data_IF_692072374990
#
_entry.id   IF_692072374990
#
_cell.length_a   1.000
_cell.length_b   1.000
_cell.length_c   1.000
_cell.angle_alpha   90.00
_cell.angle_beta   90.00
_cell.angle_gamma   90.00
#
_symmetry.space_group_name_H-M   'P 1'
#
loop_
_entity.id
_entity.type
_entity.pdbx_description
1 polymer ?
#
# COMPACT_ATOMS: atom_id res chain seq x y z
N UNK A 1 9.38 14.87 6.40
CA UNK A 1 9.31 14.12 6.76
C UNK A 1 8.90 12.70 6.11
N UNK A 2 9.90 12.34 4.75
CA UNK A 2 8.99 10.32 4.82
C UNK A 2 9.55 9.14 5.38
N UNK A 3 8.34 9.11 6.25
CA UNK A 3 8.41 7.93 7.30
C UNK A 3 9.73 7.09 6.91
N UNK A 4 10.05 6.70 7.64
CA UNK A 4 11.83 6.05 7.72
C UNK A 4 10.96 4.12 7.52
N UNK A 5 10.33 3.94 7.28
CA UNK A 5 9.69 2.48 6.87
C UNK A 5 8.86 2.34 5.39
N UNK A 6 8.81 3.41 4.65
CA UNK A 6 8.06 3.17 3.08
C UNK A 6 9.28 2.64 2.38
N UNK A 7 8.46 1.94 1.69
CA UNK A 7 9.23 0.99 0.38
C UNK A 7 8.62 1.62 -1.17
N UNK A 8 9.41 1.34 -2.27
CA UNK A 8 8.65 1.71 -3.30
C UNK A 8 8.31 1.29 -4.23
N UNK A 9 7.19 0.65 -3.31
CA UNK A 9 5.84 -0.54 -3.59
C UNK A 9 4.94 0.13 -2.70
N UNK A 10 5.11 0.80 -1.88
CA UNK A 10 4.42 1.93 -0.99
C UNK A 10 3.79 3.25 -2.20
N UNK A 11 4.49 3.55 -3.32
CA UNK A 11 4.33 4.52 -4.32
C UNK A 11 3.14 4.30 -5.17
N UNK A 12 2.41 5.10 -5.70
CA UNK A 12 1.33 5.11 -6.61
C UNK A 12 1.97 4.52 -7.94
N UNK A 13 3.14 5.73 -8.21
CA UNK A 13 4.00 5.15 -9.20
C UNK A 13 4.97 4.01 -9.54
N UNK A 14 4.61 3.17 -8.36
CA UNK A 14 5.53 1.70 -8.85
C UNK A 14 4.18 0.67 -9.28
N UNK A 15 4.91 0.14 -10.44
CA UNK A 15 4.18 -0.92 -10.95
C UNK A 15 4.55 -2.11 -11.10
N UNK A 16 4.23 -2.94 -10.10
CA UNK A 16 4.53 -4.61 -9.89
C UNK A 16 4.42 -5.02 -11.12
N UNK A 17 5.76 -5.95 -11.46
CA UNK A 17 6.41 -7.23 -12.02
C UNK A 17 5.88 -8.48 -11.62
N UNK A 18 6.54 -8.87 -10.56
CA UNK A 18 6.51 -9.74 -9.94
C UNK A 18 6.83 -9.89 -8.19
N UNK A 19 7.00 -10.94 -7.41
CA UNK A 19 6.86 -10.72 -6.08
C UNK A 19 8.39 -9.69 -5.86
N UNK A 20 9.44 -9.55 -6.20
CA UNK A 20 10.63 -8.79 -6.11
C UNK A 20 10.77 -7.33 -6.57
N UNK A 21 9.97 -7.47 -7.87
CA UNK A 21 10.28 -5.89 -8.53
C UNK A 21 9.13 -5.70 -9.27
N UNK A 22 9.20 -4.37 -10.13
CA UNK A 22 8.19 -3.67 -10.69
C UNK A 22 8.92 -2.53 -11.50
N UNK A 23 8.14 -1.91 -12.10
CA UNK A 23 8.81 -0.72 -12.67
C UNK A 23 8.56 0.54 -12.07
N UNK A 24 9.46 1.73 -12.06
CA UNK A 24 8.95 2.95 -11.68
C UNK A 24 8.10 3.66 -12.69
N UNK A 25 7.27 3.86 -12.83
CA UNK A 25 6.40 4.93 -14.13
C UNK A 25 7.32 6.20 -14.24
N UNK A 26 7.73 6.98 -13.44
CA UNK A 26 8.89 7.98 -13.62
C UNK A 26 9.71 8.04 -14.18
N UNK A 27 10.53 7.04 -13.49
CA UNK A 27 11.93 7.02 -14.31
C UNK A 27 12.43 5.78 -15.37
N UNK A 28 11.04 4.81 -15.55
CA UNK A 28 11.11 3.66 -16.74
C UNK A 28 12.18 2.80 -16.01
N UNK A 29 12.83 2.35 -14.60
CA UNK A 29 14.02 1.89 -14.42
C UNK A 29 13.26 0.67 -13.28
N UNK A 30 13.79 -0.59 -13.92
CA UNK A 30 13.32 -1.59 -13.04
C UNK A 30 13.96 -1.73 -11.29
N UNK A 31 12.67 -1.64 -10.53
CA UNK A 31 13.54 -1.59 -8.95
C UNK A 31 12.96 -2.43 -8.35
N UNK A 32 13.56 -2.95 -7.02
CA UNK A 32 12.83 -4.00 -6.08
C UNK A 32 11.76 -3.05 -5.14
N UNK A 33 11.06 -4.27 -4.52
CA UNK A 33 9.72 -3.50 -4.11
C UNK A 33 9.92 -3.18 -2.65
N UNK A 34 11.41 -3.51 -2.13
CA UNK A 34 11.98 -2.64 -1.03
C UNK A 34 13.03 -1.48 -0.64
N UNK A 35 13.23 -1.39 -2.28
CA UNK A 35 14.07 -0.17 -2.05
C UNK A 35 13.54 1.35 -1.76
N UNK A 36 14.01 2.32 -0.90
CA UNK A 36 13.61 3.17 -0.43
C UNK A 36 13.05 4.04 -1.52
N UNK A 37 12.00 4.94 -1.00
CA UNK A 37 11.20 5.46 -1.62
C UNK A 37 12.06 6.77 -2.12
N UNK A 38 11.67 7.78 -3.25
CA UNK A 38 12.67 9.10 -3.90
C UNK A 38 11.52 10.27 -3.22
N UNK A 39 12.09 11.36 -3.52
CA UNK A 39 11.29 12.49 -3.51
C UNK A 39 10.20 12.58 -4.29
N UNK A 40 9.99 12.22 -5.27
CA UNK A 40 8.51 12.16 -6.06
C UNK A 40 7.41 11.25 -4.77
N UNK A 41 8.34 10.22 -4.25
CA UNK A 41 6.93 9.64 -3.18
C UNK A 41 5.43 10.07 -3.44
N UNK A 42 4.48 9.18 -3.87
CA UNK A 42 3.13 9.25 -3.81
C UNK A 42 2.44 8.19 -3.11
N UNK A 43 1.59 8.45 -2.09
CA UNK A 43 1.61 6.92 -1.40
C UNK A 43 0.24 6.71 -1.97
N UNK A 44 0.47 4.93 -2.09
CA UNK A 44 -0.75 4.56 -3.03
C UNK A 44 -1.83 4.45 -1.83
N UNK A 45 -3.03 3.54 -2.43
CA UNK A 45 -3.90 3.30 -1.22
C UNK A 45 -3.58 1.76 -0.91
N UNK A 46 -3.33 1.45 0.25
CA UNK A 46 -3.69 0.21 0.77
C UNK A 46 -4.26 0.21 1.90
N UNK A 47 -5.16 -1.35 2.28
CA UNK A 47 -5.44 -1.49 3.81
C UNK A 47 -5.16 -0.69 4.77
N UNK A 48 -3.83 -0.83 5.15
CA UNK A 48 -2.96 -0.18 6.46
C UNK A 48 -3.15 0.63 6.36
N UNK A 49 -3.49 1.59 5.05
CA UNK A 49 -3.29 3.57 5.26
C UNK A 49 -5.11 3.40 4.60
N UNK A 50 -6.21 2.93 4.69
CA UNK A 50 -7.33 2.79 4.91
C UNK A 50 -8.10 3.30 6.42
N UNK A 51 -9.18 4.17 6.54
CA UNK A 51 -9.70 4.01 7.98
C UNK A 51 -10.82 3.24 8.21
N UNK A 52 -10.79 2.21 7.49
CA UNK A 52 -12.16 1.30 7.78
C UNK A 52 -11.36 -0.36 7.98
N UNK A 53 -10.27 0.26 8.17
CA UNK A 53 -8.53 -1.08 8.42
C UNK A 53 -8.74 -0.96 10.05
N UNK A 54 -9.02 -2.20 11.02
CA UNK A 54 -8.80 -2.04 12.23
C UNK A 54 -8.19 -3.16 12.89
N UNK A 55 -7.68 -3.25 14.16
CA UNK A 55 -7.63 -3.79 14.54
C UNK A 55 -6.38 -5.06 14.19
N UNK A 56 -5.52 -4.54 13.07
CA UNK A 56 -4.01 -5.59 13.15
C UNK A 56 -3.27 -5.79 13.74
N UNK A 57 -2.86 -7.15 13.46
CA UNK A 57 -2.17 -8.07 14.49
C UNK A 57 -0.47 -7.56 13.86
N UNK A 58 0.36 -8.54 14.62
CA UNK A 58 1.59 -8.90 14.72
C UNK A 58 2.02 -9.02 13.05
N UNK A 59 1.26 -9.82 12.19
CA UNK A 59 1.26 -10.09 10.73
C UNK A 59 0.80 -8.73 9.90
N UNK A 60 0.20 -8.03 10.12
CA UNK A 60 -0.54 -7.16 9.72
C UNK A 60 -2.13 -7.62 9.38
N UNK A 61 -2.60 -8.43 9.91
CA UNK A 61 -4.25 -9.30 9.52
C UNK A 61 -4.98 -8.58 10.47
N UNK A 62 -5.69 -7.77 9.85
CA UNK A 62 -6.96 -6.97 10.36
C UNK A 62 -8.33 -7.52 10.25
N UNK A 63 -9.25 -6.59 10.04
CA UNK A 63 -10.53 -6.32 9.82
C UNK A 63 -11.07 -5.27 8.77
N UNK A 64 -11.89 -5.54 8.06
CA UNK A 64 -11.94 -4.38 6.86
C UNK A 64 -13.70 -4.34 7.56
N UNK A 65 -14.24 -3.24 7.80
CA UNK A 65 -15.32 -2.61 8.36
C UNK A 65 -15.98 -1.47 7.11
N UNK A 66 -14.98 -1.51 6.20
CA UNK A 66 -15.28 -0.27 5.05
C UNK A 66 -16.59 -1.06 3.71
N UNK A 67 -17.00 -2.38 4.09
CA UNK A 67 -17.70 -3.11 3.02
C UNK A 67 -19.05 -3.66 3.38
N UNK A 68 -20.21 -4.06 2.82
CA UNK A 68 -21.54 -4.30 3.69
C UNK A 68 -21.17 -5.56 4.71
N UNK A 69 -20.28 -6.38 4.71
CA UNK A 69 -20.20 -6.92 5.30
C UNK A 69 -18.52 -7.11 5.91
N UNK A 70 -18.28 -7.25 6.72
CA UNK A 70 -16.90 -7.15 7.93
C UNK A 70 -16.58 -8.13 7.45
N UNK A 71 -14.64 -8.25 7.05
CA UNK A 71 -14.06 -9.13 6.66
C UNK A 71 -12.45 -9.05 7.10
N UNK A 72 -12.00 -10.09 6.80
CA UNK A 72 -10.53 -10.41 7.51
C UNK A 72 -9.79 -9.68 6.17
N UNK A 73 -9.08 -8.39 6.16
CA UNK A 73 -8.02 -8.52 4.82
C UNK A 73 -6.40 -8.75 5.60
N UNK A 74 -5.69 -7.95 4.71
CA UNK A 74 -4.18 -7.92 5.40
C UNK A 74 -3.46 -6.64 5.11
N UNK A 75 -2.77 -5.90 5.85
CA UNK A 75 -2.72 -4.10 5.92
C UNK A 75 -1.74 -4.66 4.47
N UNK A 76 -1.33 -4.65 3.80
CA UNK A 76 -0.12 -4.06 2.83
C UNK A 76 -1.16 -4.95 1.19
N UNK A 77 -2.19 -5.33 1.55
CA UNK A 77 -3.49 -5.66 0.25
C UNK A 77 -3.48 -4.26 -0.19
N UNK A 78 -3.50 -4.24 -1.46
CA UNK A 78 -3.87 -3.19 -2.60
C UNK A 78 -5.53 -2.93 -2.64
N UNK A 79 -5.52 -1.52 -2.14
CA UNK A 79 -7.06 -0.72 -2.26
C UNK A 79 -7.11 0.11 -3.62
N UNK A 80 -6.41 0.64 -4.09
CA UNK A 80 -6.35 1.47 -5.41
C UNK A 80 -7.95 1.63 -5.97
N UNK A 81 -8.41 -0.12 -6.39
CA UNK A 81 -9.86 -0.15 -6.95
C UNK A 81 -10.82 -0.26 -5.94
N UNK A 82 -10.53 -0.50 -4.64
CA UNK A 82 -11.50 -0.84 -3.32
C UNK A 82 -12.54 0.24 -3.05
N UNK A 83 -13.27 0.41 -3.44
CA UNK A 83 -15.24 1.16 -3.55
C UNK A 83 -15.20 1.72 -2.09
N UNK A 84 -14.69 0.64 -0.47
CA UNK A 84 -14.29 1.20 0.54
C UNK A 84 -13.22 1.84 0.91
N UNK A 85 -12.43 2.22 0.09
CA UNK A 85 -11.22 2.45 0.58
C UNK A 85 -11.60 4.53 1.11
N UNK A 86 -10.97 4.79 2.32
CA UNK A 86 -11.10 5.67 2.67
C UNK A 86 -10.12 6.42 3.50
N UNK A 87 -8.87 7.70 3.04
CA UNK A 87 -7.54 7.80 3.47
C UNK A 87 -7.93 8.01 5.17
N UNK A 88 -7.09 7.83 5.81
CA UNK A 88 -6.63 8.09 7.30
C UNK A 88 -5.77 9.44 7.15
N UNK A 89 -6.61 10.43 7.42
CA UNK A 89 -6.02 11.52 7.19
C UNK A 89 -5.10 11.56 9.01
#
# INVERSE_FOLDING_TARGET
MANENMKHNDCLNFSSIDAAKGICRLSNQMIFIDTPVCNNFNETHKCRNCANFKNPDKDNMGTCTGLKIEAWTFGDLNAITCEGYKTNK
#
